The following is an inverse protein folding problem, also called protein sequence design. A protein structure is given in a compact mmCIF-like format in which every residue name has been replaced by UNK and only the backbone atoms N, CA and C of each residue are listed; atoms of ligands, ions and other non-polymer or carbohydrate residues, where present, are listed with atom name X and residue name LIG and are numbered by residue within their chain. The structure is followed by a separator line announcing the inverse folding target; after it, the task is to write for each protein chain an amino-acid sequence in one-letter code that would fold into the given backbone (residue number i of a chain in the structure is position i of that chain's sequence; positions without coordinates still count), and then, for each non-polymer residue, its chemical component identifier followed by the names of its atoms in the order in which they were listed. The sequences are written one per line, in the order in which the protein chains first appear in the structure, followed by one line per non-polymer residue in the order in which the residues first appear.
data_IF_530515641739
#
_entry.id   IF_530515641739
#
_cell.length_a   1.000
_cell.length_b   1.000
_cell.length_c   1.000
_cell.angle_alpha   90.00
_cell.angle_beta   90.00
_cell.angle_gamma   90.00
#
_symmetry.space_group_name_H-M   'P 1'
#
loop_
_entity.id
_entity.type
_entity.pdbx_description
1 polymer ?
#
# COMPACT_ATOMS: atom_id res chain seq x y z
N UNK A 1 -9.66 -16.86 33.13
CA UNK A 1 -9.88 -17.60 31.99
C UNK A 1 -10.63 -18.93 31.68
N UNK A 2 -10.99 -19.38 33.05
CA UNK A 2 -11.35 -20.80 33.34
C UNK A 2 -13.14 -20.64 33.35
N UNK A 3 -13.43 -18.91 34.00
CA UNK A 3 -14.98 -18.44 34.04
C UNK A 3 -15.79 -18.74 32.50
N UNK A 4 -14.86 -18.08 31.44
CA UNK A 4 -15.70 -17.65 30.07
C UNK A 4 -15.60 -19.50 29.23
N UNK A 5 -14.71 -20.17 29.88
CA UNK A 5 -15.19 -21.75 28.87
C UNK A 5 -16.07 -22.26 30.18
N UNK A 6 -16.16 -22.01 31.53
CA UNK A 6 -17.37 -22.85 32.24
C UNK A 6 -18.73 -22.39 31.96
N UNK A 7 -18.95 -20.88 31.54
CA UNK A 7 -20.09 -20.61 31.30
C UNK A 7 -20.35 -20.93 29.47
N UNK A 8 -19.59 -21.15 28.64
CA UNK A 8 -19.90 -21.70 27.53
C UNK A 8 -20.46 -23.26 26.95
N UNK A 9 -19.38 -24.23 28.54
CA UNK A 9 -20.05 -25.36 28.27
C UNK A 9 -21.49 -25.72 28.89
N UNK A 10 -21.43 -24.64 29.74
CA UNK A 10 -23.52 -25.02 30.79
C UNK A 10 -24.56 -24.58 30.35
N UNK A 11 -23.82 -23.30 29.21
CA UNK A 11 -24.81 -22.42 27.92
C UNK A 11 -25.11 -23.98 27.11
N UNK A 12 -24.25 -24.28 26.56
CA UNK A 12 -24.17 -25.56 25.54
C UNK A 12 -25.06 -26.52 26.38
N UNK A 13 -24.95 -27.21 27.49
CA UNK A 13 -25.07 -28.18 28.14
C UNK A 13 -27.19 -27.69 28.43
N UNK A 14 -27.41 -27.09 28.98
CA UNK A 14 -28.82 -26.43 28.51
C UNK A 14 -29.43 -26.44 27.47
N UNK A 15 -28.87 -26.13 26.16
CA UNK A 15 -29.74 -25.99 25.04
C UNK A 15 -29.86 -27.37 25.06
N UNK A 16 -28.67 -28.47 24.96
CA UNK A 16 -28.63 -29.76 24.94
C UNK A 16 -30.01 -30.95 25.71
N UNK A 17 -30.34 -30.39 27.08
CA UNK A 17 -30.94 -30.78 27.73
C UNK A 17 -32.64 -30.98 27.55
N UNK A 18 -32.90 -29.74 26.66
CA UNK A 18 -34.21 -29.61 26.27
C UNK A 18 -34.89 -29.89 25.16
N UNK A 19 -33.72 -30.07 23.90
CA UNK A 19 -33.39 -30.72 22.60
C UNK A 19 -33.01 -31.99 22.85
N UNK A 20 -34.12 -33.05 21.99
CA UNK A 20 -33.78 -34.17 21.78
C UNK A 20 -31.58 -34.15 21.22
N UNK A 21 -31.27 -35.73 21.46
CA UNK A 21 -29.87 -34.83 20.79
C UNK A 21 -29.49 -34.87 19.54
N UNK A 22 -30.48 -35.37 18.24
CA UNK A 22 -30.70 -35.34 17.04
C UNK A 22 -30.58 -33.37 16.41
N UNK A 23 -31.64 -32.96 17.38
CA UNK A 23 -32.00 -31.66 17.14
C UNK A 23 -30.70 -30.85 17.78
N UNK A 24 -30.05 -31.23 18.83
CA UNK A 24 -29.09 -30.75 19.57
C UNK A 24 -27.75 -31.09 18.31
N UNK A 25 -27.32 -31.88 17.79
CA UNK A 25 -26.51 -32.31 17.27
C UNK A 25 -26.51 -31.51 15.80
N UNK A 26 -27.64 -31.28 15.14
CA UNK A 26 -28.33 -30.26 13.98
C UNK A 26 -27.82 -28.69 14.22
N UNK A 27 -28.10 -28.44 15.50
CA UNK A 27 -27.87 -26.67 15.71
C UNK A 27 -26.74 -26.70 16.06
N UNK A 28 -26.04 -27.80 16.38
CA UNK A 28 -24.48 -27.38 16.95
C UNK A 28 -23.95 -27.60 15.39
N UNK A 29 -24.24 -28.45 14.74
CA UNK A 29 -23.72 -28.19 13.40
C UNK A 29 -23.67 -26.84 12.40
N UNK A 30 -25.40 -26.75 12.73
CA UNK A 30 -25.79 -25.03 12.07
C UNK A 30 -24.64 -24.24 12.72
N UNK A 31 -24.63 -24.06 13.41
CA UNK A 31 -23.61 -23.25 14.41
C UNK A 31 -22.00 -23.24 13.75
N UNK A 32 -21.81 -24.62 13.86
CA UNK A 32 -20.22 -24.54 13.36
C UNK A 32 -19.68 -24.30 11.81
N UNK A 33 -21.13 -23.99 10.98
CA UNK A 33 -20.90 -23.86 9.35
C UNK A 33 -21.63 -22.13 9.49
N UNK A 34 -22.45 -21.80 10.44
CA UNK A 34 -23.52 -20.40 10.10
C UNK A 34 -22.50 -19.49 10.26
N UNK A 35 -21.46 -19.80 11.99
CA UNK A 35 -21.15 -18.39 12.45
C UNK A 35 -20.03 -18.20 11.61
N UNK A 36 -18.65 -19.39 11.06
CA UNK A 36 -17.93 -19.04 9.92
C UNK A 36 -18.50 -18.25 8.85
N UNK A 37 -19.71 -18.72 8.35
CA UNK A 37 -20.30 -17.84 7.62
C UNK A 37 -20.77 -16.81 7.21
N UNK A 38 -21.10 -16.67 8.50
CA UNK A 38 -21.59 -15.32 9.17
C UNK A 38 -20.55 -14.29 9.18
N UNK A 39 -19.45 -14.55 9.85
CA UNK A 39 -18.01 -13.80 9.74
C UNK A 39 -17.61 -13.33 8.43
N UNK A 40 -17.69 -14.73 8.08
CA UNK A 40 -16.78 -14.44 6.27
C UNK A 40 -17.70 -13.27 5.83
N UNK A 41 -18.77 -13.38 5.58
CA UNK A 41 -19.56 -12.59 4.77
C UNK A 41 -19.87 -10.29 5.58
N UNK A 42 -19.19 -11.05 6.93
CA UNK A 42 -19.26 -9.75 7.35
C UNK A 42 -17.78 -9.02 7.39
N UNK A 43 -16.78 -9.69 7.32
CA UNK A 43 -15.43 -9.33 7.02
C UNK A 43 -15.39 -9.25 5.70
N UNK A 44 -15.64 -9.86 4.68
CA UNK A 44 -15.64 -9.59 3.10
C UNK A 44 -16.56 -7.93 3.02
N UNK A 45 -17.77 -8.12 3.55
CA UNK A 45 -18.58 -6.72 3.23
C UNK A 45 -17.83 -5.50 3.86
N UNK A 46 -17.09 -5.79 5.24
CA UNK A 46 -16.38 -4.60 5.93
C UNK A 46 -15.24 -4.09 4.75
N UNK A 47 -14.16 -5.47 4.68
CA UNK A 47 -13.39 -5.39 3.52
C UNK A 47 -13.88 -4.19 2.51
N UNK A 48 -14.81 -4.94 1.56
CA UNK A 48 -15.36 -4.16 0.72
C UNK A 48 -15.88 -2.59 0.48
N UNK A 49 -16.59 -2.08 2.20
CA UNK A 49 -16.54 -0.68 2.88
C UNK A 49 -15.63 -0.04 2.88
N UNK A 50 -14.66 -0.83 3.19
CA UNK A 50 -12.79 -0.15 3.56
C UNK A 50 -12.50 0.66 1.92
N UNK A 51 -12.49 -0.43 0.93
CA UNK A 51 -11.78 -0.38 -0.15
C UNK A 51 -13.21 -0.94 -1.13
N UNK A 52 -13.76 -0.09 -2.14
CA UNK A 52 -15.10 -0.31 -2.89
C UNK A 52 -14.52 -1.55 -3.93
N UNK A 53 -14.39 -2.58 -3.58
CA UNK A 53 -14.15 -3.90 -4.52
C UNK A 53 -13.16 -4.74 -4.39
N UNK A 54 -12.36 -4.54 -3.18
CA UNK A 54 -11.40 -5.20 -3.22
C UNK A 54 -11.56 -5.85 -1.31
N UNK A 55 -12.24 -6.69 -1.07
CA UNK A 55 -12.22 -6.91 0.48
C UNK A 55 -10.94 -7.34 1.02
N UNK A 56 -9.93 -7.64 0.80
CA UNK A 56 -8.65 -8.21 1.39
C UNK A 56 -8.17 -7.23 1.61
N UNK A 57 -7.74 -6.04 0.69
CA UNK A 57 -7.09 -4.77 0.41
C UNK A 57 -7.65 -4.08 1.91
N UNK A 58 -9.14 -3.66 2.13
CA UNK A 58 -10.10 -3.43 2.57
C UNK A 58 -9.64 -3.51 3.98
N UNK A 59 -9.70 -4.58 4.29
CA UNK A 59 -9.56 -5.53 5.54
C UNK A 59 -8.17 -5.30 6.10
N UNK A 60 -6.84 -5.36 4.85
CA UNK A 60 -5.03 -4.67 5.86
C UNK A 60 -5.35 -3.55 5.48
N UNK A 61 -6.37 -2.61 4.92
CA UNK A 61 -6.58 -0.80 5.73
C UNK A 61 -6.97 -1.29 6.90
N UNK A 62 -8.10 -1.72 7.09
CA UNK A 62 -8.55 -1.79 8.93
C UNK A 62 -7.51 -2.20 9.69
N UNK A 63 -6.87 -2.91 9.24
CA UNK A 63 -5.85 -3.54 10.89
C UNK A 63 -4.81 -2.55 10.64
N UNK A 64 -4.43 -2.35 9.49
CA UNK A 64 -3.10 -1.56 8.88
C UNK A 64 -3.31 -0.07 9.72
N UNK A 65 -4.39 0.61 9.73
CA UNK A 65 -4.86 1.85 10.61
C UNK A 65 -4.34 1.55 12.30
N UNK A 66 -5.23 1.22 13.12
CA UNK A 66 -4.26 0.82 14.27
C UNK A 66 -3.04 0.67 14.30
N UNK A 67 -2.48 0.01 13.49
CA UNK A 67 -1.20 -0.98 13.67
C UNK A 67 -0.06 0.53 13.34
N UNK A 68 -0.46 1.55 12.51
CA UNK A 68 0.20 2.69 12.09
C UNK A 68 -0.04 3.97 13.10
N UNK A 69 -1.37 4.48 13.33
CA UNK A 69 -1.72 4.92 14.45
C UNK A 69 -1.04 5.06 16.14
N UNK A 70 -1.52 3.63 15.90
CA UNK A 70 -1.08 3.32 17.63
C UNK A 70 0.24 2.40 18.07
N UNK A 71 0.77 1.83 17.24
CA UNK A 71 2.19 1.29 17.56
C UNK A 71 3.34 2.18 17.09
N UNK A 72 3.05 2.35 15.73
CA UNK A 72 4.16 3.61 15.39
C UNK A 72 3.88 4.77 15.18
N UNK A 73 3.04 5.39 15.93
CA UNK A 73 2.43 6.56 15.98
C UNK A 73 2.76 7.70 14.94
N UNK A 74 2.08 7.56 13.93
CA UNK A 74 1.90 7.92 12.69
C UNK A 74 1.05 9.18 12.97
N UNK A 75 1.71 10.32 12.67
CA UNK A 75 1.38 11.53 12.44
C UNK A 75 0.96 12.26 10.76
N UNK A 76 -0.08 12.59 10.45
CA UNK A 76 -0.80 12.97 8.86
C UNK A 76 -1.16 14.21 8.95
N UNK A 77 -0.55 14.73 7.96
CA UNK A 77 -0.97 16.45 7.99
C UNK A 77 -1.40 16.37 6.52
N UNK A 78 -2.19 17.08 5.89
CA UNK A 78 -2.98 17.83 4.75
C UNK A 78 -3.72 16.60 4.14
N UNK A 79 -4.75 15.96 4.95
CA UNK A 79 -5.37 15.00 4.87
C UNK A 79 -6.46 15.31 3.91
N UNK A 80 -6.85 16.76 3.97
CA UNK A 80 -7.76 16.89 3.15
C UNK A 80 -7.74 17.36 1.85
N UNK A 81 -6.21 17.15 0.84
CA UNK A 81 -5.76 17.16 -0.17
C UNK A 81 -5.94 15.76 -0.85
N UNK A 82 -6.47 14.69 -0.19
CA UNK A 82 -6.28 13.18 -0.49
C UNK A 82 -8.23 13.36 -1.05
N UNK A 83 -8.14 12.82 -2.06
CA UNK A 83 -9.63 13.14 -2.86
C UNK A 83 -10.36 11.71 -2.50
N UNK A 84 -11.74 11.95 -2.22
CA UNK A 84 -12.58 10.81 -1.50
C UNK A 84 -12.96 9.95 -2.48
N UNK A 85 -13.13 10.49 -3.93
CA UNK A 85 -13.18 9.19 -4.68
C UNK A 85 -11.88 9.77 -6.14
N UNK A 86 -11.89 8.28 -6.53
CA UNK A 86 -10.33 8.23 -7.93
C UNK A 86 -11.44 8.56 -8.99
N UNK A 87 -11.48 9.78 -9.74
CA UNK A 87 -12.14 9.83 -10.99
C UNK A 87 -11.98 9.02 -12.27
N UNK A 88 -12.57 8.95 -13.29
CA UNK A 88 -12.33 8.14 -14.58
C UNK A 88 -10.75 8.28 -15.03
N UNK A 89 -9.68 9.63 -14.60
CA UNK A 89 -8.72 9.63 -14.97
C UNK A 89 -7.83 9.33 -14.08
N UNK A 90 -8.03 8.65 -13.23
CA UNK A 90 -7.11 7.71 -11.81
C UNK A 90 -6.65 8.71 -11.40
N UNK A 91 -5.68 8.30 -10.53
CA UNK A 91 -4.76 9.34 -9.32
C UNK A 91 -2.89 8.87 -9.29
N UNK A 92 -2.62 9.51 -9.55
CA UNK A 92 -1.09 9.36 -9.37
C UNK A 92 -0.49 10.24 -7.71
N UNK A 93 -0.16 9.21 -6.71
CA UNK A 93 0.51 9.76 -5.49
C UNK A 93 2.04 9.36 -6.09
N UNK A 94 2.09 10.68 -6.37
CA UNK A 94 4.14 10.49 -5.58
C UNK A 94 4.71 10.91 -4.05
N UNK A 95 5.52 10.37 -3.81
CA UNK A 95 5.61 10.68 -2.51
C UNK A 95 7.29 10.66 -2.38
N UNK A 96 8.31 11.28 -1.31
CA UNK A 96 9.49 10.41 -0.73
C UNK A 96 9.41 9.08 -0.40
N UNK A 97 10.57 8.63 -0.15
CA UNK A 97 11.14 6.89 0.37
C UNK A 97 11.89 7.43 1.70
N UNK A 98 11.12 7.42 2.49
CA UNK A 98 11.82 7.06 3.95
C UNK A 98 12.45 5.74 4.35
N UNK A 99 11.70 5.19 4.17
CA UNK A 99 11.47 3.30 4.63
C UNK A 99 10.66 2.45 4.03
N UNK A 100 10.83 0.86 4.69
CA UNK A 100 9.73 -0.09 4.05
C UNK A 100 8.33 -0.21 4.44
N UNK A 101 8.28 0.45 5.50
CA UNK A 101 6.81 0.88 5.98
C UNK A 101 5.87 1.81 5.44
N UNK A 102 6.52 2.51 4.49
CA UNK A 102 6.08 3.79 3.74
C UNK A 102 4.74 3.53 2.76
N UNK A 103 4.95 2.56 1.85
CA UNK A 103 3.76 1.92 0.99
C UNK A 103 2.81 2.03 1.63
N UNK A 104 2.83 0.88 3.24
CA UNK A 104 1.55 0.49 3.95
C UNK A 104 0.90 1.64 4.10
N UNK A 105 2.07 3.00 5.13
CA UNK A 105 1.39 3.69 6.13
C UNK A 105 0.54 4.77 4.58
N UNK A 106 1.43 5.46 3.53
CA UNK A 106 0.42 5.57 2.53
C UNK A 106 -1.03 5.25 1.91
N UNK A 107 -1.28 3.20 2.09
CA UNK A 107 -2.22 2.66 1.33
C UNK A 107 -3.01 2.87 2.75
N UNK A 108 -3.19 3.33 3.85
CA UNK A 108 -3.79 3.43 5.11
C UNK A 108 -4.26 4.67 4.98
N UNK A 109 -3.76 5.88 4.26
CA UNK A 109 -4.36 6.93 4.58
C UNK A 109 -4.82 7.01 3.19
N UNK A 110 -5.16 6.52 2.14
CA UNK A 110 -5.52 6.58 1.08
C UNK A 110 -7.20 5.90 1.07
N UNK A 111 -8.34 6.68 0.72
CA UNK A 111 -10.00 5.67 0.50
C UNK A 111 -9.42 5.17 -0.06
N UNK A 112 -9.07 4.78 -1.48
CA UNK A 112 -9.03 3.65 -2.30
C UNK A 112 -7.40 2.72 -2.28
N UNK A 113 -7.99 1.55 -2.80
CA UNK A 113 -6.57 0.89 -3.30
C UNK A 113 -5.46 1.44 -4.13
N UNK A 114 -3.62 1.08 -4.16
CA UNK A 114 -3.01 1.90 -4.44
C UNK A 114 -1.99 0.94 -5.10
N UNK A 115 -1.95 0.82 -6.16
CA UNK A 115 -0.97 0.06 -6.91
C UNK A 115 0.45 0.79 -7.23
N UNK A 116 1.42 -0.38 -6.69
CA UNK A 116 2.93 0.39 -6.17
C UNK A 116 3.81 -0.22 -7.48
N UNK A 117 4.55 0.81 -8.23
CA UNK A 117 6.05 0.57 -8.82
C UNK A 117 6.78 0.18 -7.31
N UNK A 118 7.64 -1.24 -7.61
CA UNK A 118 8.44 -1.50 -6.45
C UNK A 118 9.59 -1.97 -7.34
N UNK A 119 10.83 -2.08 -6.68
CA UNK A 119 11.94 -2.78 -7.12
C UNK A 119 11.63 -4.54 -7.18
N UNK A 120 11.80 -5.29 -7.94
CA UNK A 120 11.87 -6.43 -8.32
C UNK A 120 12.36 -7.80 -7.39
N UNK A 121 13.66 -6.79 -6.82
CA UNK A 121 14.53 -7.37 -5.59
C UNK A 121 14.09 -7.46 -4.33
N UNK A 122 13.45 -6.53 -4.36
CA UNK A 122 12.16 -6.20 -3.07
C UNK A 122 11.31 -7.12 -2.90
N UNK A 123 10.88 -7.79 -3.68
CA UNK A 123 9.44 -9.03 -4.06
C UNK A 123 9.76 -10.20 -3.23
N UNK A 124 10.63 -10.11 -1.76
CA UNK A 124 10.73 -11.52 -1.40
C UNK A 124 9.95 -12.31 -1.27
N UNK A 125 10.38 -13.50 -2.15
CA UNK A 125 9.35 -15.24 -2.21
C UNK A 125 8.27 -15.41 -1.04
N UNK A 126 8.38 -15.08 0.33
CA UNK A 126 7.56 -15.41 1.46
C UNK A 126 6.63 -14.46 1.51
N UNK A 127 6.59 -13.19 0.81
CA UNK A 127 5.31 -12.56 0.28
C UNK A 127 4.41 -12.65 -0.59
N UNK A 128 5.26 -13.07 -1.78
CA UNK A 128 4.48 -13.60 -2.87
C UNK A 128 2.94 -13.36 -3.34
N UNK A 129 2.14 -13.52 -2.53
CA UNK A 129 0.97 -14.08 -2.16
C UNK A 129 0.23 -12.63 -2.21
N UNK A 130 1.07 -11.97 -1.46
CA UNK A 130 0.74 -10.61 -0.72
C UNK A 130 0.74 -9.32 -2.04
N UNK A 131 1.73 -9.56 -2.72
CA UNK A 131 2.66 -9.00 -3.87
C UNK A 131 1.65 -9.27 -5.08
N UNK A 132 1.09 -10.33 -5.42
CA UNK A 132 0.01 -10.66 -6.41
C UNK A 132 -1.30 -9.99 -6.11
N UNK A 133 -1.05 -9.75 -4.70
CA UNK A 133 -3.01 -9.26 -4.63
C UNK A 133 -3.14 -8.22 -4.64
N UNK A 134 -1.96 -7.24 -4.37
CA UNK A 134 -1.81 -6.24 -4.30
C UNK A 134 -1.51 -5.54 -6.04
N UNK A 135 -1.37 -6.60 -6.74
CA UNK A 135 -0.94 -6.24 -8.21
C UNK A 135 0.40 -5.75 -8.25
N UNK A 136 1.56 -5.45 -7.55
CA UNK A 136 2.44 -4.72 -7.15
C UNK A 136 3.04 -5.04 -8.84
N UNK A 137 3.63 -3.67 -9.50
CA UNK A 137 4.23 -3.77 -10.56
C UNK A 137 5.81 -3.49 -10.72
N UNK A 138 6.23 -4.84 -10.82
CA UNK A 138 7.58 -5.00 -10.96
C UNK A 138 8.66 -3.80 -11.20
N UNK A 139 9.44 -3.62 -10.81
CA UNK A 139 10.99 -2.74 -11.69
C UNK A 139 12.08 -3.24 -11.24
N UNK A 140 13.27 -3.44 -12.62
CA UNK A 140 13.95 -4.06 -13.02
C UNK A 140 14.59 -3.76 -12.83
N UNK A 141 14.90 -2.01 -13.21
CA UNK A 141 16.24 -1.21 -13.36
C UNK A 141 16.92 -1.71 -14.90
N UNK A 142 16.13 -2.66 -15.47
CA UNK A 142 16.83 -2.47 -16.97
C UNK A 142 15.42 -2.58 -18.14
N UNK A 143 15.71 -3.38 -19.19
CA UNK A 143 15.36 -3.07 -20.85
C UNK A 143 13.62 -3.22 -20.41
N UNK A 144 13.36 -4.39 -19.03
CA UNK A 144 11.78 -5.15 -19.15
C UNK A 144 11.20 -3.50 -18.41
N UNK A 145 11.79 -2.26 -17.68
CA UNK A 145 11.04 -1.55 -17.44
C UNK A 145 10.06 -0.55 -18.44
N UNK A 146 10.20 -0.82 -19.78
CA UNK A 146 9.30 -1.01 -20.69
C UNK A 146 7.80 -1.07 -20.27
N UNK A 147 7.84 -2.10 -20.05
CA UNK A 147 6.52 -3.21 -19.53
C UNK A 147 5.94 -2.47 -18.41
N UNK A 148 6.72 -2.25 -17.01
CA UNK A 148 6.30 -1.64 -15.62
C UNK A 148 5.77 -0.08 -16.49
N UNK A 149 6.69 0.63 -16.60
CA UNK A 149 6.14 1.71 -17.15
C UNK A 149 4.88 1.71 -18.31
N UNK A 150 4.38 0.87 -18.98
CA UNK A 150 3.36 0.57 -20.00
C UNK A 150 1.83 0.62 -18.97
N UNK A 151 2.59 -0.82 -17.71
CA UNK A 151 1.78 -1.15 -17.32
C UNK A 151 1.26 -0.09 -16.35
N UNK A 152 1.87 0.96 -15.64
CA UNK A 152 1.49 1.98 -15.10
C UNK A 152 0.45 2.91 -15.47
N UNK A 153 1.10 2.90 -16.81
CA UNK A 153 0.47 4.05 -17.90
C UNK A 153 -1.39 3.74 -18.01
N UNK A 154 -1.24 2.42 -18.52
CA UNK A 154 -2.50 1.65 -18.35
C UNK A 154 -3.48 1.58 -16.92
N UNK A 155 -2.84 1.45 -16.21
CA UNK A 155 -3.44 1.23 -14.84
C UNK A 155 -4.41 2.33 -14.62
N UNK A 156 -3.51 3.51 -14.83
CA UNK A 156 -4.20 4.66 -14.31
C UNK A 156 -5.30 5.49 -15.23
N UNK A 157 -4.95 5.44 -16.74
CA UNK A 157 -5.81 5.32 -17.52
C UNK A 157 -7.18 4.82 -17.29
N UNK A 158 -7.11 3.30 -16.70
CA UNK A 158 -8.49 2.71 -16.34
C UNK A 158 -8.90 2.88 -15.44
N UNK A 159 -8.73 3.97 -14.56
CA UNK A 159 -8.90 4.82 -13.60
C UNK A 159 -8.34 4.80 -12.38
N UNK A 160 -7.24 3.80 -12.57
CA UNK A 160 -6.54 3.05 -11.16
C UNK A 160 -5.47 3.91 -10.36
N UNK A 161 -5.25 4.13 -8.97
CA UNK A 161 -4.51 4.79 -8.41
C UNK A 161 -3.24 3.99 -8.67
N UNK A 162 -1.87 4.67 -8.89
CA UNK A 162 -0.55 4.37 -8.79
C UNK A 162 0.21 5.36 -7.63
N UNK A 163 0.77 4.30 -7.12
CA UNK A 163 1.82 4.97 -6.16
C UNK A 163 3.18 4.84 -6.49
N UNK A 164 4.09 5.90 -6.37
CA UNK A 164 5.42 6.17 -7.12
C UNK A 164 6.23 7.13 -6.02
N UNK A 165 7.41 6.06 -5.82
CA UNK A 165 8.67 6.91 -5.07
C UNK A 165 9.34 7.22 -6.13
N UNK A 166 9.28 8.26 -6.81
CA UNK A 166 10.41 8.81 -8.19
C UNK A 166 11.77 8.50 -7.40
N UNK A 167 12.32 8.72 -6.52
CA UNK A 167 13.48 8.51 -6.38
C UNK A 167 14.37 7.21 -6.32
N UNK A 168 13.29 6.27 -6.96
CA UNK A 168 13.88 4.93 -7.36
C UNK A 168 14.61 4.18 -5.97
N UNK A 169 14.92 4.26 -4.52
CA UNK A 169 15.11 3.61 -4.01
C UNK A 169 15.01 4.31 -2.26
N UNK A 170 15.07 4.04 -1.62
CA UNK A 170 14.66 4.39 -0.35
C UNK A 170 15.49 4.98 0.00
N UNK A 171 15.23 6.27 0.35
CA UNK A 171 16.96 7.16 0.89
C UNK A 171 17.51 6.79 1.60
N UNK A 172 19.15 6.99 1.47
CA UNK A 172 19.99 6.39 2.84
C UNK A 172 21.03 7.81 2.37
N UNK A 173 21.39 8.53 3.47
CA UNK A 173 20.72 8.97 5.08
C UNK A 173 19.67 9.36 4.75
N UNK A 174 18.88 9.00 5.81
CA UNK A 174 17.32 9.72 6.22
C UNK A 174 17.46 11.39 6.21
N UNK A 175 16.17 12.06 5.39
CA UNK A 175 15.81 13.05 5.07
C UNK A 175 16.95 13.87 4.13
N UNK A 176 16.77 13.17 2.73
CA UNK A 176 17.93 13.93 1.97
C UNK A 176 16.96 13.07 0.69
N UNK A 177 16.61 14.32 -0.04
CA UNK A 177 16.24 13.82 -1.37
C UNK A 177 16.99 13.53 -2.37
N UNK A 178 16.05 12.56 -3.56
CA UNK A 178 17.51 12.20 -4.36
C UNK A 178 16.13 12.97 -5.98
N UNK A 179 17.02 12.92 -7.05
CA UNK A 179 16.50 13.60 -8.42
C UNK A 179 15.57 12.71 -8.76
N UNK A 180 14.07 12.97 -8.89
CA UNK A 180 13.17 11.79 -9.70
C UNK A 180 13.68 11.42 -10.74
N UNK A 181 13.53 10.09 -11.09
CA UNK A 181 13.35 9.15 -12.13
C UNK A 181 12.84 10.09 -13.75
N UNK A 182 13.06 9.70 -14.27
CA UNK A 182 12.20 9.66 -16.04
C UNK A 182 10.90 9.06 -15.87
N UNK A 183 11.09 8.10 -15.29
CA UNK A 183 9.49 7.51 -15.33
C UNK A 183 8.07 8.16 -14.91
N UNK A 184 8.42 8.88 -14.12
CA UNK A 184 7.44 9.81 -13.59
C UNK A 184 7.05 10.44 -14.57
N UNK A 185 8.53 11.55 -14.99
CA UNK A 185 7.86 12.37 -16.30
C UNK A 185 7.49 11.69 -17.46
N UNK A 186 7.43 10.27 -18.24
CA UNK A 186 6.91 9.52 -18.67
C UNK A 186 5.68 8.83 -18.62
N UNK A 187 5.48 8.67 -17.40
CA UNK A 187 3.78 8.94 -17.01
C UNK A 187 2.89 9.99 -16.93
N UNK A 188 3.89 10.96 -16.58
CA UNK A 188 3.14 12.32 -16.59
C UNK A 188 2.54 12.56 -17.96
N UNK A 189 3.33 12.61 -18.59
CA UNK A 189 3.08 13.23 -20.27
C UNK A 189 2.09 11.81 -20.69
N UNK A 190 1.64 10.82 -20.27
CA UNK A 190 0.89 10.21 -20.55
C UNK A 190 -0.59 9.48 -19.95
N UNK A 191 -1.05 10.37 -19.19
CA UNK A 191 -1.84 10.23 -18.21
C UNK A 191 -2.29 11.61 -18.03
N UNK A 192 -3.95 11.88 -17.91
CA UNK A 192 -4.20 13.17 -17.27
C UNK A 192 -4.88 13.00 -16.11
N UNK A 193 -4.43 12.16 -15.06
CA UNK A 193 -4.68 11.85 -14.18
C UNK A 193 -4.10 12.97 -12.66
N UNK A 194 -4.96 13.64 -12.12
CA UNK A 194 -4.45 14.49 -10.58
C UNK A 194 -3.40 13.64 -10.06
N UNK A 195 -2.51 14.80 -9.72
CA UNK A 195 -1.20 14.13 -9.02
C UNK A 195 -1.04 14.44 -7.65
N UNK A 196 -1.47 13.77 -6.56
CA UNK A 196 -1.71 13.90 -5.29
C UNK A 196 0.19 13.74 -4.69
N UNK A 197 0.49 14.84 -4.33
CA UNK A 197 2.02 15.06 -3.90
C UNK A 197 2.22 15.07 -2.27
N UNK A 198 2.94 14.08 -1.70
CA UNK A 198 3.07 13.30 -0.53
C UNK A 198 4.82 13.83 -0.16
N UNK A 199 4.95 13.82 1.11
CA UNK A 199 6.09 13.67 1.87
C UNK A 199 6.34 12.81 2.94
N UNK A 200 6.86 12.13 3.26
CA UNK A 200 6.99 11.19 4.46
C UNK A 200 8.65 11.56 5.00
N UNK A 201 8.21 11.62 6.59
CA UNK A 201 9.75 12.14 7.58
C UNK A 201 9.57 10.53 7.91
N UNK A 202 10.65 9.36 7.93
CA UNK A 202 10.40 8.18 8.22
C UNK A 202 10.58 7.86 9.84
N UNK A 203 10.79 8.99 10.70
CA UNK A 203 10.85 9.03 12.28
C UNK A 203 12.03 8.97 12.33
N UNK A 204 12.67 7.44 13.38
CA UNK A 204 13.44 7.13 13.56
C UNK A 204 14.43 6.15 12.41
N UNK A 205 15.78 6.37 12.27
CA UNK A 205 16.56 5.71 11.29
C UNK A 205 16.62 4.31 11.34
N UNK A 206 16.63 3.42 10.51
CA UNK A 206 16.69 2.06 10.58
C UNK A 206 17.59 1.37 9.68
N UNK A 207 18.25 0.33 10.15
CA UNK A 207 19.31 -0.42 9.11
C UNK A 207 18.91 -1.24 7.89
N UNK A 208 17.36 -1.38 8.08
CA UNK A 208 16.71 -2.15 6.97
C UNK A 208 15.34 -2.21 6.98
N UNK A 209 14.84 -2.11 5.68
CA UNK A 209 13.29 -1.88 5.40
C UNK A 209 12.13 -2.18 6.17
N UNK A 210 12.39 -4.01 6.27
CA UNK A 210 11.68 -4.45 7.30
C UNK A 210 11.91 -4.76 8.43
N UNK A 211 13.09 -4.38 9.00
CA UNK A 211 12.65 -3.63 10.48
C UNK A 211 11.90 -2.47 11.02
N UNK A 212 11.85 -1.89 10.32
CA UNK A 212 10.52 -0.96 10.05
C UNK A 212 9.48 -1.81 10.89
N UNK A 213 9.14 -2.78 10.45
CA UNK A 213 7.73 -3.12 10.64
C UNK A 213 7.61 -3.67 12.38
N UNK A 214 8.62 -4.07 12.94
CA UNK A 214 8.74 -4.51 14.64
C UNK A 214 9.04 -3.65 15.31
N UNK A 215 9.55 -2.34 14.97
CA UNK A 215 9.83 -1.14 15.73
C UNK A 215 9.08 0.12 15.78
N UNK A 216 8.55 0.87 17.02
CA UNK A 216 7.74 2.19 16.64
C UNK A 216 8.75 3.11 15.94
N UNK A 217 7.95 3.57 15.10
CA UNK A 217 9.18 4.59 14.05
C UNK A 217 8.52 5.94 13.98
N UNK A 218 7.56 6.60 14.77
CA UNK A 218 7.27 7.91 14.61
C UNK A 218 6.62 8.76 13.24
N UNK A 219 6.99 7.61 12.27
CA UNK A 219 6.44 8.90 11.06
C UNK A 219 5.84 9.58 10.91
N UNK A 220 5.83 10.66 10.34
CA UNK A 220 5.36 11.88 9.83
C UNK A 220 4.54 11.85 8.38
N UNK A 221 3.55 11.73 7.72
CA UNK A 221 3.32 12.11 6.28
C UNK A 221 2.49 13.63 6.37
N UNK A 222 2.98 13.89 5.54
CA UNK A 222 2.28 15.36 5.00
C UNK A 222 2.04 15.42 3.53
N UNK A 223 0.55 15.59 3.38
CA UNK A 223 -0.07 15.98 1.63
C UNK A 223 -0.10 16.99 1.72
N UNK A 224 1.36 17.73 0.63
CA UNK A 224 1.32 18.83 0.26
C UNK A 224 0.03 19.62 -0.85
N UNK A 225 -0.08 18.99 -2.11
CA UNK A 225 -0.80 19.38 -2.97
C UNK A 225 -1.78 18.26 -3.73
N UNK A 226 -2.38 18.34 -3.97
CA UNK A 226 -3.51 17.87 -5.42
C UNK A 226 -2.94 18.54 -6.49
N UNK A 227 -2.63 18.18 -7.72
CA UNK A 227 -1.89 18.97 -8.68
C UNK A 227 -3.12 18.95 -9.78
N UNK A 228 -4.02 19.18 -10.06
CA UNK A 228 -4.73 18.55 -11.39
C UNK A 228 -4.37 19.23 -12.29
N UNK A 229 -4.37 18.25 -13.66
CA UNK A 229 -3.73 18.46 -14.98
C UNK A 229 -4.49 19.73 -15.90
N UNK A 230 -3.98 20.51 -16.82
CA UNK A 230 -4.54 21.05 -17.79
C UNK A 230 -5.05 20.54 -18.76
N UNK A 231 -5.68 21.47 -19.14
CA UNK A 231 -6.43 20.58 -20.82
C UNK A 231 -5.86 19.68 -21.98
N UNK A 232 -4.51 19.69 -22.02
CA UNK A 232 -3.86 19.28 -22.76
C UNK A 232 -2.70 17.53 -21.77
N UNK A 233 -3.08 18.09 -20.52
CA UNK A 233 -2.74 17.16 -19.40
C UNK A 233 -1.20 17.85 -18.15
N UNK A 234 -0.21 17.23 -18.18
CA UNK A 234 1.23 17.94 -17.06
C UNK A 234 1.57 18.51 -18.34
N UNK A 235 2.10 19.16 -17.58
CA UNK A 235 3.22 20.18 -18.76
C UNK A 235 4.88 19.48 -18.63
N UNK A 236 5.36 19.53 -19.23
CA UNK A 236 6.70 18.99 -19.77
C UNK A 236 7.67 19.04 -18.40
N UNK A 237 7.39 19.88 -17.86
CA UNK A 237 8.16 20.56 -16.65
C UNK A 237 7.48 20.30 -15.27
N UNK A 238 6.45 18.90 -15.09
CA UNK A 238 5.73 19.18 -13.99
C UNK A 238 6.09 17.70 -13.23
N UNK A 239 7.71 17.10 -13.31
CA UNK A 239 8.27 16.16 -12.51
C UNK A 239 9.10 17.45 -11.83
N UNK A 240 10.14 18.13 -12.13
CA UNK A 240 10.50 19.30 -12.01
C UNK A 240 9.66 19.84 -10.53
N UNK A 241 8.56 20.46 -10.96
CA UNK A 241 7.69 21.13 -10.37
C UNK A 241 7.50 20.33 -8.72
N UNK A 242 7.25 19.07 -9.53
CA UNK A 242 6.32 18.18 -8.26
C UNK A 242 8.14 17.96 -7.06
N UNK A 243 8.68 17.91 -7.78
CA UNK A 243 10.93 17.75 -6.71
C UNK A 243 10.35 18.92 -6.16
N UNK A 244 10.68 20.81 -6.93
CA UNK A 244 10.88 21.89 -6.39
C UNK A 244 9.71 21.87 -5.35
N UNK A 245 8.98 21.66 -5.63
CA UNK A 245 7.50 21.41 -4.48
C UNK A 245 8.15 20.67 -3.27
N UNK A 246 8.60 19.54 -3.07
CA UNK A 246 9.14 18.78 -2.29
C UNK A 246 10.10 19.33 -1.43
N UNK A 247 11.38 19.41 -2.21
CA UNK A 247 12.30 20.36 -1.64
C UNK A 247 11.91 21.51 -0.93
N UNK A 248 11.11 22.26 -1.87
CA UNK A 248 10.99 23.65 -0.34
C UNK A 248 10.38 23.11 0.48
N UNK A 249 9.28 21.96 0.31
CA UNK A 249 8.64 21.86 1.47
C UNK A 249 9.55 20.88 2.71
N UNK A 250 10.57 20.75 2.62
CA UNK A 250 11.30 19.57 3.37
C UNK A 250 12.59 20.34 4.04
N UNK A 251 13.30 21.46 3.28
CA UNK A 251 14.66 21.69 2.84
C UNK A 251 15.78 20.67 3.31
N UNK A 252 15.15 19.52 2.61
CA UNK A 252 16.21 18.06 2.75
C UNK A 252 17.31 18.58 1.73
N UNK A 253 18.77 18.47 1.79
CA UNK A 253 19.72 18.35 1.35
C UNK A 253 19.33 17.31 0.53
N UNK A 254 20.27 17.57 -1.04
CA UNK A 254 19.76 16.65 -2.12
C UNK A 254 21.12 15.58 -2.26
N UNK A 255 20.76 14.59 -2.89
CA UNK A 255 21.72 13.39 -2.86
C UNK A 255 21.78 13.11 -4.18
N UNK A 256 22.71 12.91 -4.86
CA UNK A 256 22.70 13.10 -6.19
C UNK A 256 23.93 11.69 -6.49
N UNK A 257 24.14 11.11 -5.61
CA UNK A 257 25.16 9.74 -5.59
C UNK A 257 24.39 8.85 -6.26
N UNK A 258 24.72 7.97 -7.00
CA UNK A 258 24.59 6.64 -7.91
C UNK A 258 23.73 6.06 -7.06
N UNK A 259 22.64 5.99 -7.33
CA UNK A 259 21.88 4.07 -6.47
C UNK A 259 22.75 2.73 -7.49
N UNK A 260 22.90 1.71 -6.06
CA UNK A 260 23.33 0.87 -6.45
C UNK A 260 22.33 -0.22 -7.34
N UNK A 261 23.43 -0.42 -8.61
CA UNK A 261 21.83 -1.44 -9.17
C UNK A 261 21.56 -2.61 -8.23
N UNK A 262 20.00 -3.02 -8.65
CA UNK A 262 19.94 -4.48 -7.79
C UNK A 262 20.34 -5.76 -8.48
N UNK A 263 20.65 -6.44 -7.39
CA UNK A 263 20.92 -8.12 -7.61
C UNK A 263 20.45 -8.64 -8.99
N UNK A 264 20.82 -8.41 -10.07
CA UNK A 264 20.18 -9.58 -11.79
C UNK A 264 19.51 -10.69 -11.05
N UNK A 265 20.47 -11.47 -10.77
CA UNK A 265 19.94 -13.10 -10.16
C UNK A 265 18.79 -13.00 -8.99
N UNK A 266 18.64 -12.16 -8.16
CA UNK A 266 17.33 -12.10 -6.97
C UNK A 266 16.18 -11.21 -7.75
N UNK A 267 16.70 -10.54 -8.51
CA UNK A 267 15.46 -9.77 -9.54
C UNK A 267 14.97 -10.67 -10.25
N UNK A 268 15.45 -11.99 -11.29
CA UNK A 268 15.22 -12.80 -12.20
C UNK A 268 14.80 -13.95 -11.25
N UNK A 269 14.90 -13.93 -10.23
CA UNK A 269 14.29 -15.22 -9.21
C UNK A 269 13.00 -14.63 -8.48
N UNK A 270 12.69 -13.57 -8.17
CA UNK A 270 11.72 -13.04 -7.56
C UNK A 270 10.64 -12.75 -9.08
N UNK A 271 11.39 -12.27 -10.10
CA UNK A 271 10.04 -11.81 -11.18
C UNK A 271 9.86 -13.16 -11.77
N UNK A 272 9.81 -14.40 -11.80
CA UNK A 272 10.09 -15.64 -11.83
C UNK A 272 8.31 -16.38 -11.45
N UNK A 273 8.78 -15.76 -9.55
CA UNK A 273 7.59 -16.32 -9.08
C UNK A 273 6.53 -15.93 -9.03
N UNK A 274 6.85 -14.34 -9.22
CA UNK A 274 5.80 -13.58 -8.85
C UNK A 274 4.79 -13.48 -10.78
N UNK A 275 5.35 -13.91 -11.49
CA UNK A 275 4.71 -14.19 -12.70
C UNK A 275 4.42 -15.74 -13.01
N UNK A 276 4.49 -16.40 -12.44
CA UNK A 276 4.32 -17.59 -11.94
C UNK A 276 4.59 -19.12 -13.05
N UNK A 277 5.82 -18.46 -14.01
CA UNK A 277 6.76 -19.37 -14.77
C UNK A 277 7.71 -20.40 -13.53
N UNK A 278 6.49 -21.55 -13.32
CA UNK A 278 7.80 -22.50 -12.83
C UNK A 278 8.66 -22.88 -13.46
#
# INVERSE_FOLDING_TARGET
MKSLSDDATTFLSAIASDLGPALTAAVLLGMLIGVPLVIFLALRTLGRWSYTGEAVLGLLRLVGIPYCRGFHGLKVEGAHFIPRTVTPRGLILVSTHGGGLDPIIMQCCMHHPIRWLMSAEMMMPSLMWVWKRQRVIPVCFDKRDAIALKTAITHVNEGGTLGIFPEGAIERPSRQLRPFSGGLRLILSRTKAPVLVGVIDPGRPTDSPFADLFKPMHPKIRFLALIEPGPEGHGSDAAEKIFDLVHRQTNWPINDAPLESPNPEVVATNLRIYLGHE
#
